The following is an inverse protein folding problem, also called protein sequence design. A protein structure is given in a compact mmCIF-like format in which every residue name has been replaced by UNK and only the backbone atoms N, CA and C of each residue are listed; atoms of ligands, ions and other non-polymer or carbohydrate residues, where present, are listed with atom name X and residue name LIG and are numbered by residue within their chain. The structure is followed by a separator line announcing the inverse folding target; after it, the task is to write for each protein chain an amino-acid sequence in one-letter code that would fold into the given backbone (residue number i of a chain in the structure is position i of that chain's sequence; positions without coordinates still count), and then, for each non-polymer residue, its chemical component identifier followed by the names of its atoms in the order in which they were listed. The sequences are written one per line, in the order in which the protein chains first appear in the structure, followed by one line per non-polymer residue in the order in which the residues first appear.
data_IF_073140473181
#
_entry.id   IF_073140473181
#
_cell.length_a   1.000
_cell.length_b   1.000
_cell.length_c   1.000
_cell.angle_alpha   90.00
_cell.angle_beta   90.00
_cell.angle_gamma   90.00
#
_symmetry.space_group_name_H-M   'P 1'
#
loop_
_entity.id
_entity.type
_entity.pdbx_description
1 polymer ?
#
# COMPACT_ATOMS: atom_id res chain seq x y z
N UNK A 1 -8.44 -5.38 -45.26
CA UNK A 1 -7.46 -3.96 -45.06
C UNK A 1 -7.86 -3.66 -43.59
N UNK A 2 -9.36 -3.80 -43.02
CA UNK A 2 -9.74 -3.41 -41.80
C UNK A 2 -9.70 -5.18 -40.89
N UNK A 3 -9.13 -5.75 -41.20
CA UNK A 3 -8.49 -6.93 -40.14
C UNK A 3 -7.31 -7.28 -39.72
N UNK A 4 -6.35 -6.22 -40.29
CA UNK A 4 -5.40 -5.85 -39.66
C UNK A 4 -4.74 -5.07 -38.82
N UNK A 5 -5.78 -3.87 -39.19
CA UNK A 5 -5.42 -2.79 -37.52
C UNK A 5 -6.74 -3.51 -36.30
N UNK A 6 -7.16 -4.35 -36.44
CA UNK A 6 -7.82 -4.89 -34.84
C UNK A 6 -6.78 -5.37 -34.14
N UNK A 7 -5.53 -6.10 -35.11
CA UNK A 7 -4.55 -6.83 -34.42
C UNK A 7 -3.40 -6.29 -33.35
N UNK A 8 -3.03 -4.89 -34.31
CA UNK A 8 -1.76 -4.04 -33.97
C UNK A 8 -2.50 -3.22 -32.53
N UNK A 9 -3.68 -3.18 -32.25
CA UNK A 9 -4.46 -2.32 -31.13
C UNK A 9 -4.25 -3.31 -29.67
N UNK A 10 -3.57 -4.43 -29.82
CA UNK A 10 -4.17 -5.68 -28.71
C UNK A 10 -2.61 -5.25 -28.06
N UNK A 11 -1.97 -4.72 -27.99
CA UNK A 11 -0.11 -5.07 -27.57
C UNK A 11 0.07 -3.57 -26.79
N UNK A 12 -0.76 -3.22 -25.82
CA UNK A 12 -0.98 -1.97 -24.79
C UNK A 12 -1.70 -2.43 -23.35
N UNK A 13 -2.37 -3.37 -23.32
CA UNK A 13 -2.80 -4.09 -22.03
C UNK A 13 -2.39 -4.18 -20.83
N UNK A 14 -2.75 -3.44 -20.02
CA UNK A 14 -1.85 -3.67 -18.35
C UNK A 14 -1.97 -4.82 -18.17
N UNK A 15 -0.37 -5.00 -17.50
CA UNK A 15 -0.04 -6.64 -17.46
C UNK A 15 -0.74 -7.38 -16.09
N UNK A 16 -1.92 -7.26 -15.77
CA UNK A 16 -3.34 -7.94 -14.92
C UNK A 16 -4.54 -8.15 -16.03
N UNK A 17 -4.63 -8.06 -17.46
CA UNK A 17 -5.73 -8.32 -17.69
C UNK A 17 -6.64 -9.66 -17.28
N UNK A 18 -5.62 -10.93 -16.97
CA UNK A 18 -6.53 -12.48 -16.80
C UNK A 18 -6.49 -12.23 -14.68
N UNK A 19 -5.99 -11.67 -14.32
CA UNK A 19 -6.03 -11.37 -12.65
C UNK A 19 -7.70 -10.98 -12.27
N UNK A 20 -8.32 -12.20 -11.52
CA UNK A 20 -9.57 -12.24 -11.06
C UNK A 20 -9.83 -12.90 -9.86
N UNK A 21 -9.14 -12.27 -8.01
CA UNK A 21 -9.46 -12.81 -7.37
C UNK A 21 -10.54 -13.91 -6.93
N UNK A 22 -11.87 -13.53 -8.14
CA UNK A 22 -12.70 -14.61 -7.65
C UNK A 22 -12.79 -16.02 -8.79
N UNK A 23 -12.17 -15.74 -9.98
CA UNK A 23 -11.96 -16.52 -10.83
C UNK A 23 -10.75 -16.91 -11.21
N UNK A 24 -9.45 -17.51 -10.28
CA UNK A 24 -7.95 -17.39 -10.72
C UNK A 24 -8.12 -18.62 -11.72
N UNK A 25 -7.23 -18.49 -12.67
CA UNK A 25 -6.64 -19.51 -13.96
C UNK A 25 -6.21 -20.98 -12.90
N UNK A 26 -7.20 -22.57 -12.89
CA UNK A 26 -6.69 -23.31 -12.22
C UNK A 26 -5.40 -24.01 -12.64
N UNK A 27 -4.71 -23.79 -13.74
CA UNK A 27 -3.84 -24.09 -14.67
C UNK A 27 -2.57 -23.36 -13.95
N UNK A 28 -2.57 -22.44 -13.61
CA UNK A 28 -1.92 -21.05 -12.88
C UNK A 28 -1.73 -21.55 -11.50
N UNK A 29 -2.39 -22.29 -10.99
CA UNK A 29 -2.24 -22.42 -9.45
C UNK A 29 -1.06 -23.31 -9.04
N UNK A 30 -0.41 -22.81 -8.43
CA UNK A 30 1.23 -23.97 -8.16
C UNK A 30 1.80 -22.91 -6.77
N UNK A 31 2.38 -23.40 -6.17
CA UNK A 31 3.30 -22.37 -5.03
C UNK A 31 4.04 -20.85 -5.95
N UNK A 32 3.78 -20.40 -5.19
CA UNK A 32 4.71 -18.89 -5.61
C UNK A 32 5.86 -19.20 -5.67
N UNK A 33 6.53 -19.70 -4.72
CA UNK A 33 7.92 -20.19 -4.54
C UNK A 33 8.66 -20.82 -5.99
N UNK A 34 7.97 -22.43 -6.15
CA UNK A 34 8.23 -22.75 -7.35
C UNK A 34 8.10 -21.76 -8.90
N UNK A 35 7.06 -21.18 -8.61
CA UNK A 35 7.06 -20.39 -10.02
C UNK A 35 8.22 -19.65 -10.01
N UNK A 36 8.61 -18.56 -8.93
CA UNK A 36 9.34 -17.76 -9.36
C UNK A 36 10.68 -18.11 -9.39
N UNK A 37 11.09 -19.43 -8.38
CA UNK A 37 12.56 -20.10 -8.91
C UNK A 37 12.63 -20.37 -10.44
N UNK A 38 11.22 -21.21 -10.89
CA UNK A 38 11.55 -21.91 -12.41
C UNK A 38 11.53 -20.84 -13.41
N UNK A 39 10.69 -19.56 -13.23
CA UNK A 39 10.97 -18.39 -13.54
C UNK A 39 12.55 -17.65 -13.75
N UNK A 40 13.62 -17.89 -13.21
CA UNK A 40 14.61 -17.79 -12.41
C UNK A 40 15.88 -18.75 -13.53
N UNK A 41 15.15 -19.78 -12.89
CA UNK A 41 16.18 -21.09 -13.59
C UNK A 41 16.24 -20.68 -15.18
N UNK A 42 15.20 -20.58 -16.06
CA UNK A 42 14.54 -20.33 -17.25
C UNK A 42 15.37 -18.86 -17.73
N UNK A 43 15.53 -17.63 -16.55
CA UNK A 43 16.05 -16.49 -16.98
C UNK A 43 17.80 -17.37 -17.19
N UNK A 44 17.99 -17.84 -16.05
CA UNK A 44 19.59 -18.27 -16.08
C UNK A 44 20.00 -18.82 -17.69
N UNK A 45 18.91 -19.46 -18.18
CA UNK A 45 18.98 -20.08 -19.19
C UNK A 45 19.00 -19.60 -20.40
N UNK A 46 18.36 -18.65 -20.59
CA UNK A 46 18.24 -17.84 -21.57
C UNK A 46 16.81 -17.97 -22.54
N UNK A 47 15.99 -18.55 -21.42
CA UNK A 47 14.71 -18.79 -22.37
C UNK A 47 13.98 -17.72 -21.73
N UNK A 48 13.84 -16.87 -22.82
CA UNK A 48 13.21 -15.66 -22.42
C UNK A 48 11.84 -15.55 -22.49
N UNK A 49 10.98 -16.48 -23.46
CA UNK A 49 9.59 -16.50 -22.87
C UNK A 49 8.79 -16.97 -22.19
N UNK A 50 9.35 -18.36 -21.96
CA UNK A 50 9.07 -19.23 -20.64
C UNK A 50 9.38 -18.65 -19.20
N UNK A 51 10.67 -17.80 -18.88
CA UNK A 51 10.95 -17.09 -17.59
C UNK A 51 9.95 -15.65 -17.94
N UNK A 52 9.56 -14.93 -18.72
CA UNK A 52 8.71 -14.08 -18.73
C UNK A 52 7.01 -14.79 -18.30
N UNK A 53 6.65 -15.84 -18.91
CA UNK A 53 5.51 -16.15 -18.56
C UNK A 53 5.84 -16.54 -16.96
N UNK A 54 6.71 -17.31 -16.67
CA UNK A 54 6.54 -18.15 -14.72
C UNK A 54 6.85 -16.69 -14.14
N UNK A 55 7.41 -15.45 -14.13
CA UNK A 55 7.55 -14.35 -13.45
C UNK A 55 6.22 -13.77 -13.44
N UNK A 56 5.62 -13.49 -14.38
CA UNK A 56 4.09 -12.98 -14.63
C UNK A 56 3.18 -13.62 -13.72
N UNK A 57 3.21 -14.85 -13.88
CA UNK A 57 2.49 -16.09 -13.02
C UNK A 57 2.48 -15.75 -11.70
N UNK A 58 4.20 -16.09 -11.11
CA UNK A 58 4.56 -15.74 -9.43
C UNK A 58 3.84 -14.05 -9.37
N UNK A 59 3.63 -13.15 -9.95
CA UNK A 59 3.34 -11.55 -10.09
C UNK A 59 1.74 -12.24 -9.32
N UNK A 60 1.08 -12.38 -10.64
CA UNK A 60 -0.36 -13.19 -10.35
C UNK A 60 -0.45 -13.84 -9.12
N UNK A 61 -0.14 -14.85 -8.76
CA UNK A 61 -0.13 -15.82 -7.08
C UNK A 61 0.30 -15.10 -6.15
N UNK A 62 1.59 -14.33 -6.01
CA UNK A 62 1.88 -12.84 -5.18
C UNK A 62 0.74 -12.12 -5.12
N UNK A 63 -0.19 -11.94 -5.51
CA UNK A 63 -1.26 -10.81 -5.81
C UNK A 63 -2.33 -12.05 -4.90
N UNK A 64 -2.67 -12.73 -5.66
CA UNK A 64 -3.85 -13.82 -5.09
C UNK A 64 -3.49 -13.89 -3.70
N UNK A 65 -2.55 -14.69 -3.11
CA UNK A 65 -1.96 -14.64 -2.16
C UNK A 65 -2.37 -13.51 -0.86
N UNK A 66 -1.91 -12.73 -1.19
CA UNK A 66 -1.79 -11.09 -0.64
C UNK A 66 -3.46 -10.79 -0.42
N UNK A 67 -4.42 -10.78 -1.61
CA UNK A 67 -5.66 -10.36 -1.40
C UNK A 67 -7.00 -11.39 -0.83
N UNK A 68 -5.80 -12.58 -0.88
CA UNK A 68 -6.79 -13.59 0.18
C UNK A 68 -6.16 -13.76 1.61
N UNK A 69 -5.19 -12.95 1.95
CA UNK A 69 -4.79 -12.59 3.44
C UNK A 69 -5.76 -11.92 3.93
N UNK A 70 -5.75 -10.44 2.74
CA UNK A 70 -6.51 -9.41 3.15
C UNK A 70 -8.42 -9.57 3.40
N UNK A 71 -8.48 -10.45 2.56
CA UNK A 71 -10.18 -11.20 2.59
C UNK A 71 -10.83 -11.18 3.91
N UNK A 72 -9.56 -12.58 4.16
CA UNK A 72 -10.37 -13.21 5.74
C UNK A 72 -9.53 -12.27 6.74
N UNK A 73 -8.78 -11.26 6.84
CA UNK A 73 -8.25 -10.58 8.22
C UNK A 73 -9.36 -9.48 8.30
N UNK A 74 -9.97 -9.10 7.25
CA UNK A 74 -10.91 -8.35 7.36
C UNK A 74 -12.67 -8.76 7.57
N UNK A 75 -12.95 -9.97 7.19
CA UNK A 75 -13.74 -10.41 7.63
C UNK A 75 -14.09 -10.71 9.04
N UNK A 76 -12.51 -11.40 9.53
CA UNK A 76 -12.86 -11.77 10.55
C UNK A 76 -12.53 -10.55 12.05
N UNK A 77 -11.97 -9.56 11.24
CA UNK A 77 -11.82 -8.62 12.45
C UNK A 77 -12.79 -8.16 13.76
N UNK A 78 -13.78 -8.63 13.68
CA UNK A 78 -15.16 -8.41 14.33
C UNK A 78 -15.38 -9.73 15.14
N UNK A 79 -14.89 -10.87 14.49
CA UNK A 79 -14.85 -12.43 15.13
C UNK A 79 -14.30 -11.79 16.90
N UNK A 80 -13.34 -11.47 16.90
CA UNK A 80 -12.93 -11.58 18.29
C UNK A 80 -13.48 -10.22 19.60
N UNK A 81 -14.10 -9.59 18.86
CA UNK A 81 -14.83 -8.72 19.82
C UNK A 81 -15.70 -9.45 20.86
N UNK A 82 -15.69 -8.95 22.06
CA UNK A 82 -16.64 -9.41 23.14
C UNK A 82 -18.01 -9.16 22.86
N UNK A 83 -18.69 -10.17 23.13
CA UNK A 83 -20.30 -9.91 22.92
C UNK A 83 -20.57 -8.34 23.96
N UNK A 84 -21.57 -7.79 23.20
CA UNK A 84 -21.95 -6.17 23.55
C UNK A 84 -22.28 -5.94 24.87
N UNK A 85 -22.74 -7.30 25.36
CA UNK A 85 -23.30 -7.13 26.76
C UNK A 85 -22.26 -7.83 28.05
N UNK A 86 -20.80 -7.95 27.55
CA UNK A 86 -19.89 -8.41 28.66
C UNK A 86 -20.09 -7.32 29.12
N UNK A 87 -19.80 -7.24 30.52
CA UNK A 87 -18.72 -6.33 31.25
C UNK A 87 -17.87 -6.05 31.21
N UNK A 88 -16.88 -4.46 31.72
CA UNK A 88 -16.20 -4.39 31.78
C UNK A 88 -14.65 -4.78 32.51
N UNK A 89 -13.40 -5.89 32.03
CA UNK A 89 -12.76 -6.89 32.80
C UNK A 89 -11.80 -5.74 33.71
N UNK A 90 -11.74 -5.97 34.94
CA UNK A 90 -10.79 -5.40 35.64
C UNK A 90 -9.15 -6.71 35.66
N UNK A 91 -8.47 -6.45 35.70
CA UNK A 91 -7.08 -7.10 36.57
C UNK A 91 -7.16 -8.32 35.51
N UNK A 92 -6.98 -9.77 35.97
CA UNK A 92 -6.69 -10.82 35.35
C UNK A 92 -7.53 -11.49 34.41
N UNK A 93 -9.04 -11.05 34.45
CA UNK A 93 -9.96 -11.23 33.23
C UNK A 93 -9.96 -10.49 32.51
N UNK A 94 -9.19 -9.58 32.22
CA UNK A 94 -8.77 -8.66 30.95
C UNK A 94 -8.10 -9.59 30.08
N UNK A 95 -6.83 -9.84 30.47
CA UNK A 95 -6.11 -11.00 30.03
C UNK A 95 -7.06 -12.09 29.06
N UNK A 96 -7.07 -12.68 30.11
CA UNK A 96 -8.31 -13.63 29.64
C UNK A 96 -9.38 -13.68 28.15
N UNK A 97 -9.89 -12.34 28.98
CA UNK A 97 -10.93 -11.54 27.84
C UNK A 97 -9.50 -11.81 26.19
N UNK A 98 -8.85 -11.13 26.52
CA UNK A 98 -7.98 -10.59 25.40
C UNK A 98 -7.41 -12.00 24.13
N UNK A 99 -7.28 -13.08 25.04
CA UNK A 99 -7.13 -14.42 24.29
C UNK A 99 -7.97 -14.96 24.21
N UNK A 100 -8.85 -15.08 24.54
CA UNK A 100 -10.17 -15.69 23.95
C UNK A 100 -10.93 -15.21 22.91
N UNK A 101 -10.46 -13.47 22.58
CA UNK A 101 -11.04 -13.12 21.34
C UNK A 101 -9.50 -13.03 20.04
N UNK A 102 -8.37 -13.78 20.76
CA UNK A 102 -7.40 -14.26 19.71
C UNK A 102 -7.91 -15.67 19.44
N UNK A 103 -8.55 -16.42 20.33
CA UNK A 103 -8.81 -17.95 19.80
C UNK A 103 -10.15 -17.72 18.87
N UNK A 104 -10.89 -16.83 18.95
CA UNK A 104 -12.53 -16.49 18.47
C UNK A 104 -11.72 -16.36 16.89
N UNK A 105 -11.02 -15.11 17.01
CA UNK A 105 -10.71 -14.56 15.63
C UNK A 105 -9.28 -15.91 14.90
N UNK A 106 -8.66 -16.62 15.55
CA UNK A 106 -8.27 -17.45 14.64
C UNK A 106 -8.62 -18.54 14.51
N UNK A 107 -9.88 -18.85 14.80
CA UNK A 107 -11.08 -20.05 14.77
C UNK A 107 -11.70 -19.46 13.30
N UNK A 108 -12.22 -18.20 13.11
CA UNK A 108 -12.60 -17.54 12.14
C UNK A 108 -11.86 -17.24 10.27
N UNK A 109 -10.52 -17.31 11.37
CA UNK A 109 -9.43 -17.26 10.27
C UNK A 109 -8.90 -18.75 9.66
N UNK A 110 -8.71 -19.56 10.57
CA UNK A 110 -8.64 -21.38 10.18
C UNK A 110 -10.13 -21.46 8.85
N UNK A 111 -11.23 -20.93 9.38
CA UNK A 111 -12.49 -21.63 8.56
C UNK A 111 -12.31 -20.55 6.86
N UNK A 112 -12.16 -19.36 7.24
CA UNK A 112 -11.87 -18.24 6.04
C UNK A 112 -10.66 -18.96 5.04
N UNK A 113 -9.62 -19.37 5.62
CA UNK A 113 -8.50 -19.91 4.93
C UNK A 113 -8.74 -21.49 4.24
N UNK A 114 -9.47 -22.19 4.89
CA UNK A 114 -9.75 -23.22 4.22
C UNK A 114 -10.25 -23.54 3.09
N UNK A 115 -11.34 -21.98 3.00
CA UNK A 115 -11.96 -22.23 1.95
C UNK A 115 -11.35 -21.30 0.19
N UNK A 116 -10.43 -20.88 0.47
CA UNK A 116 -9.62 -20.00 -0.55
C UNK A 116 -8.38 -20.98 -1.21
N UNK A 117 -8.30 -21.21 -2.74
CA UNK A 117 -7.40 -21.96 -3.62
C UNK A 117 -6.13 -21.51 -3.03
N UNK A 118 -5.83 -19.80 -2.41
CA UNK A 118 -4.09 -19.70 -2.15
C UNK A 118 -3.62 -20.54 -1.26
N UNK A 119 -4.44 -20.62 0.02
CA UNK A 119 -4.25 -21.42 0.55
C UNK A 119 -3.86 -22.84 1.00
N UNK A 120 -4.26 -23.78 -0.24
CA UNK A 120 -4.06 -25.27 -0.50
C UNK A 120 -2.54 -25.32 -1.51
N UNK A 121 -1.82 -24.23 -1.61
CA UNK A 121 -0.68 -24.18 -1.94
C UNK A 121 0.54 -24.35 -0.61
N UNK A 122 2.06 -24.25 -0.61
CA UNK A 122 2.53 -24.02 0.23
C UNK A 122 2.62 -22.85 0.60
N UNK A 123 2.75 -22.35 1.70
CA UNK A 123 2.99 -20.97 2.26
C UNK A 123 4.74 -20.33 1.49
N UNK A 124 4.99 -19.72 0.88
CA UNK A 124 6.09 -19.12 0.84
C UNK A 124 7.07 -18.12 1.83
N UNK A 125 8.16 -18.64 1.22
CA UNK A 125 9.16 -18.10 2.39
C UNK A 125 9.23 -16.51 2.59
N UNK A 126 9.74 -15.96 3.92
CA UNK A 126 9.96 -14.65 4.05
C UNK A 126 10.49 -14.28 3.02
N UNK A 127 11.82 -14.44 3.12
CA UNK A 127 12.24 -13.45 2.35
C UNK A 127 11.85 -13.34 1.04
N UNK A 128 11.73 -14.53 0.23
CA UNK A 128 10.36 -14.57 -1.13
C UNK A 128 9.87 -13.10 -0.75
N UNK A 129 8.45 -13.19 0.00
CA UNK A 129 7.52 -12.28 0.49
C UNK A 129 8.69 -10.50 0.39
N UNK A 130 9.09 -10.44 1.00
CA UNK A 130 9.82 -8.94 0.90
C UNK A 130 10.52 -8.57 -0.56
N UNK A 131 10.90 -9.65 -0.91
CA UNK A 131 11.28 -9.39 -2.87
C UNK A 131 10.39 -9.12 -3.91
N UNK A 132 9.08 -9.82 -3.10
CA UNK A 132 7.86 -8.59 -3.82
C UNK A 132 7.49 -7.57 -3.63
N UNK A 133 8.03 -7.48 -1.98
CA UNK A 133 7.53 -6.12 -1.62
C UNK A 133 8.70 -4.69 -2.12
N UNK A 134 9.53 -5.50 -2.47
CA UNK A 134 10.50 -4.34 -2.45
C UNK A 134 10.57 -4.59 -4.56
N UNK A 135 9.49 -4.97 -4.96
CA UNK A 135 9.56 -5.12 -6.66
C UNK A 135 10.57 -5.72 -7.06
N UNK A 136 11.25 -6.83 -6.42
CA UNK A 136 12.98 -7.46 -7.05
C UNK A 136 12.34 -8.04 -8.23
N UNK A 137 11.31 -8.69 -8.65
CA UNK A 137 10.39 -9.39 -9.35
C UNK A 137 10.45 -8.61 -11.10
N UNK A 138 10.35 -7.32 -10.55
CA UNK A 138 10.24 -5.82 -12.16
C UNK A 138 11.95 -6.05 -12.53
N UNK A 139 13.08 -6.04 -12.03
CA UNK A 139 14.32 -6.47 -12.32
C UNK A 139 14.63 -7.50 -13.53
N UNK A 140 14.00 -8.83 -12.73
CA UNK A 140 14.33 -9.89 -13.68
C UNK A 140 13.38 -9.41 -15.29
N UNK A 141 12.11 -9.13 -15.19
CA UNK A 141 10.65 -9.22 -15.87
C UNK A 141 11.51 -8.15 -16.87
N UNK A 142 12.18 -6.92 -16.49
CA UNK A 142 12.64 -5.77 -17.20
C UNK A 142 13.62 -6.65 -18.38
N UNK A 143 14.53 -7.07 -17.58
CA UNK A 143 15.68 -7.47 -18.99
C UNK A 143 14.57 -8.79 -19.57
N UNK A 144 14.04 -9.85 -19.20
CA UNK A 144 13.49 -10.77 -19.71
C UNK A 144 12.26 -10.53 -21.05
N UNK A 145 11.97 -9.12 -20.75
CA UNK A 145 10.99 -8.49 -22.02
C UNK A 145 11.64 -7.52 -22.74
N UNK A 146 12.73 -7.09 -22.64
CA UNK A 146 13.92 -6.25 -23.61
C UNK A 146 14.62 -7.95 -24.34
N UNK A 147 14.69 -8.40 -23.76
CA UNK A 147 15.45 -9.47 -25.16
C UNK A 147 14.10 -10.86 -25.57
N UNK A 148 13.02 -10.75 -24.76
CA UNK A 148 11.90 -11.09 -25.59
C UNK A 148 11.41 -10.55 -27.05
N UNK A 149 11.79 -8.87 -26.92
CA UNK A 149 11.33 -7.79 -28.21
C UNK A 149 10.04 -7.18 -27.56
N UNK A 150 9.47 -7.09 -25.92
CA UNK A 150 8.63 -6.32 -25.88
C UNK A 150 8.75 -5.20 -24.83
N UNK A 151 9.04 -4.73 -25.58
CA UNK A 151 9.62 -3.21 -25.38
C UNK A 151 8.34 -2.47 -24.35
N UNK A 152 7.20 -2.16 -24.85
CA UNK A 152 6.52 -1.50 -23.79
C UNK A 152 6.26 -1.85 -22.91
N UNK A 153 6.75 -3.37 -21.94
CA UNK A 153 6.35 -3.88 -20.88
C UNK A 153 7.98 -3.79 -20.45
N UNK A 154 8.76 -4.18 -20.68
CA UNK A 154 10.54 -3.66 -20.57
C UNK A 154 10.50 -2.35 -20.00
N UNK A 155 10.04 -1.35 -20.89
CA UNK A 155 9.87 0.28 -19.92
C UNK A 155 8.68 0.31 -18.71
N UNK A 156 7.44 -0.32 -18.26
CA UNK A 156 6.79 -0.23 -17.69
C UNK A 156 7.23 -0.96 -16.32
N UNK A 157 7.95 -2.48 -16.60
CA UNK A 157 8.58 -2.93 -15.92
C UNK A 157 9.96 -2.29 -14.54
N UNK A 158 10.62 -1.67 -15.61
CA UNK A 158 12.09 -0.77 -15.35
C UNK A 158 11.59 0.79 -14.39
N UNK A 159 10.37 1.10 -15.12
CA UNK A 159 9.80 2.30 -14.45
C UNK A 159 9.41 2.07 -12.97
N UNK A 160 8.43 0.85 -12.66
CA UNK A 160 7.87 0.29 -11.75
C UNK A 160 8.93 -0.17 -10.69
N UNK A 161 10.37 -0.86 -11.33
CA UNK A 161 11.03 -1.00 -10.11
C UNK A 161 11.88 0.38 -9.43
N UNK A 162 12.42 0.88 -10.15
CA UNK A 162 12.70 2.32 -9.97
C UNK A 162 11.87 3.16 -8.93
N UNK A 163 10.53 3.17 -9.16
CA UNK A 163 10.12 3.58 -7.98
C UNK A 163 10.34 3.22 -6.69
N UNK A 164 10.57 1.80 -6.34
CA UNK A 164 11.51 1.47 -5.04
C UNK A 164 13.11 1.58 -5.09
N UNK A 165 13.53 1.82 -6.12
CA UNK A 165 14.62 1.88 -6.16
C UNK A 165 15.54 2.89 -6.86
N UNK A 166 15.36 4.06 -6.57
CA UNK A 166 15.64 5.18 -7.01
C UNK A 166 16.96 5.72 -7.60
N UNK A 167 17.94 4.62 -6.81
CA UNK A 167 19.54 5.05 -6.65
C UNK A 167 19.83 3.45 -7.86
N UNK A 168 19.45 2.62 -8.03
CA UNK A 168 19.60 1.48 -9.30
C UNK A 168 20.02 2.12 -10.70
N UNK A 169 22.04 2.02 -10.14
CA UNK A 169 22.57 2.52 -11.59
C UNK A 169 22.45 1.82 -12.53
N UNK A 170 22.41 0.68 -12.49
CA UNK A 170 21.78 0.08 -13.36
C UNK A 170 20.48 -0.41 -14.30
N UNK A 171 19.50 0.16 -13.12
CA UNK A 171 18.10 0.45 -13.68
C UNK A 171 18.07 1.86 -14.56
N UNK A 172 19.01 2.92 -14.01
CA UNK A 172 18.60 4.26 -14.26
C UNK A 172 19.21 4.42 -15.86
N UNK A 173 20.31 3.67 -16.15
CA UNK A 173 21.20 3.72 -17.45
C UNK A 173 19.87 3.15 -18.30
N UNK A 174 18.96 1.51 -18.38
CA UNK A 174 18.36 0.99 -18.83
C UNK A 174 16.98 1.88 -18.94
N UNK A 175 16.56 3.15 -18.13
CA UNK A 175 15.22 3.71 -18.28
C UNK A 175 16.28 5.12 -19.35
N UNK A 176 17.47 5.48 -19.06
CA UNK A 176 17.83 6.60 -20.10
C UNK A 176 17.85 6.11 -21.65
N UNK A 177 18.40 4.83 -21.60
CA UNK A 177 18.41 4.16 -22.97
C UNK A 177 17.00 4.38 -23.66
N UNK A 178 16.30 3.81 -22.60
CA UNK A 178 14.47 3.71 -23.33
C UNK A 178 13.69 5.39 -23.49
N UNK A 179 14.12 5.77 -22.90
CA UNK A 179 13.62 7.48 -23.14
C UNK A 179 14.70 8.06 -24.21
N UNK A 180 15.42 7.23 -24.86
CA UNK A 180 16.12 7.88 -26.31
C UNK A 180 15.32 6.56 -27.28
N UNK A 181 14.37 6.36 -27.07
CA UNK A 181 13.57 5.53 -28.23
C UNK A 181 12.29 6.55 -28.30
N UNK A 182 11.97 6.95 -29.46
CA UNK A 182 10.71 7.31 -29.95
C UNK A 182 9.43 6.71 -29.02
N UNK A 183 8.48 7.64 -28.36
CA UNK A 183 7.02 6.74 -28.33
C UNK A 183 7.25 6.36 -26.78
N UNK A 184 8.61 6.22 -26.20
CA UNK A 184 8.87 5.36 -24.83
C UNK A 184 7.82 5.98 -23.45
N UNK A 185 7.92 6.97 -24.01
CA UNK A 185 6.90 8.08 -22.74
C UNK A 185 5.38 7.03 -22.53
N UNK A 186 4.95 6.34 -23.77
CA UNK A 186 3.52 6.48 -23.37
C UNK A 186 3.40 4.80 -22.48
N UNK A 187 4.76 4.82 -22.14
CA UNK A 187 4.70 3.25 -21.51
C UNK A 187 5.65 3.55 -19.89
N UNK A 188 5.67 4.00 -19.59
CA UNK A 188 6.40 4.55 -18.49
C UNK A 188 4.84 4.91 -17.77
N UNK A 189 4.72 3.43 -17.12
CA UNK A 189 3.37 3.49 -16.33
C UNK A 189 3.96 2.56 -15.01
N UNK A 190 3.62 2.94 -13.73
CA UNK A 190 3.65 1.73 -12.63
C UNK A 190 2.70 0.71 -13.24
N UNK A 191 3.43 -0.24 -12.79
CA UNK A 191 2.24 -1.48 -12.93
C UNK A 191 2.03 -2.38 -11.85
N UNK A 192 2.08 -1.34 -10.34
CA UNK A 192 1.54 -1.44 -9.15
C UNK A 192 0.60 -0.57 -8.40
N UNK A 193 0.15 0.06 -9.85
CA UNK A 193 -0.52 1.78 -9.02
C UNK A 193 -2.13 1.44 -8.86
N UNK A 194 -2.22 1.39 -7.26
CA UNK A 194 -3.23 0.73 -6.74
C UNK A 194 -5.15 1.83 -7.15
N UNK A 195 -5.75 0.72 -6.63
CA UNK A 195 -7.54 1.26 -7.35
C UNK A 195 -7.30 2.58 -7.02
N UNK A 196 -7.09 2.83 -5.66
CA UNK A 196 -7.59 4.89 -4.76
C UNK A 196 -6.28 5.57 -5.59
N UNK A 197 -5.19 4.81 -6.45
CA UNK A 197 -3.81 6.01 -7.07
C UNK A 197 -4.81 5.88 -8.87
N UNK A 198 -5.80 5.03 -9.20
CA UNK A 198 -6.12 4.76 -10.76
C UNK A 198 -7.37 4.83 -10.82
N UNK A 199 -8.67 4.82 -10.09
CA UNK A 199 -9.87 4.41 -10.66
C UNK A 199 -10.87 5.73 -10.90
N UNK A 200 -10.58 5.84 -12.45
CA UNK A 200 -12.08 5.60 -13.25
C UNK A 200 -11.45 5.72 -14.52
N UNK A 201 -10.91 5.37 -15.57
CA UNK A 201 -10.17 5.37 -17.16
C UNK A 201 -11.70 4.27 -17.74
N UNK A 202 -12.86 5.19 -17.99
CA UNK A 202 -14.19 5.00 -18.87
C UNK A 202 -13.31 4.58 -19.69
N UNK A 203 -13.57 3.66 -20.80
CA UNK A 203 -12.91 2.55 -22.23
C UNK A 203 -12.90 3.80 -23.21
N UNK A 204 -12.88 4.88 -23.60
CA UNK A 204 -12.95 5.67 -24.41
C UNK A 204 -12.16 6.59 -24.42
N UNK A 205 -11.27 7.19 -23.96
CA UNK A 205 -10.10 8.13 -23.56
C UNK A 205 -9.18 7.86 -23.03
N UNK A 206 -7.67 7.43 -23.99
CA UNK A 206 -6.65 6.85 -23.43
C UNK A 206 -5.78 7.89 -22.85
N UNK A 207 -5.95 9.01 -23.27
CA UNK A 207 -5.00 10.58 -23.02
C UNK A 207 -5.56 10.77 -21.41
N UNK A 208 -6.81 10.41 -20.50
CA UNK A 208 -7.10 11.04 -19.23
C UNK A 208 -7.06 9.69 -18.64
N UNK A 209 -6.05 8.55 -18.12
CA UNK A 209 -5.90 7.94 -16.88
C UNK A 209 -5.30 8.67 -16.20
N UNK A 210 -5.65 10.17 -15.62
CA UNK A 210 -5.03 10.43 -14.45
C UNK A 210 -5.03 10.24 -12.86
N UNK A 211 -4.07 9.80 -12.11
CA UNK A 211 -4.23 9.04 -11.02
C UNK A 211 -5.22 9.85 -9.81
N UNK A 212 -6.22 9.38 -9.36
CA UNK A 212 -6.68 10.24 -8.47
C UNK A 212 -6.16 10.68 -6.91
N UNK A 213 -4.86 10.90 -6.60
CA UNK A 213 -3.72 11.31 -6.22
C UNK A 213 -2.98 12.84 -7.25
N UNK A 214 -2.36 12.68 -8.49
CA UNK A 214 -2.26 13.46 -9.09
C UNK A 214 -3.08 14.57 -10.07
N UNK A 215 -4.15 14.02 -10.44
CA UNK A 215 -5.31 14.58 -11.03
C UNK A 215 -5.39 15.62 -9.89
N UNK A 216 -5.72 15.79 -8.40
CA UNK A 216 -6.84 16.78 -7.81
C UNK A 216 -5.22 17.68 -7.73
N UNK A 217 -4.04 17.08 -7.56
CA UNK A 217 -2.68 17.89 -7.23
C UNK A 217 -2.57 18.70 -8.51
N UNK A 218 -2.76 18.42 -10.03
CA UNK A 218 -2.87 19.42 -10.48
C UNK A 218 -3.69 20.17 -11.08
N UNK A 219 -5.21 20.02 -10.77
CA UNK A 219 -5.95 21.09 -11.06
C UNK A 219 -6.28 21.62 -9.47
N UNK A 220 -5.21 21.29 -8.19
CA UNK A 220 -5.48 22.44 -6.98
C UNK A 220 -3.95 23.36 -8.09
N UNK A 221 -2.82 23.02 -8.68
CA UNK A 221 -2.02 24.15 -9.26
C UNK A 221 -2.50 24.79 -10.65
N UNK A 222 -3.82 24.35 -10.81
CA UNK A 222 -4.32 25.12 -11.93
C UNK A 222 -5.76 25.79 -11.61
N UNK A 223 -5.75 26.17 -10.05
CA UNK A 223 -6.66 27.08 -9.66
C UNK A 223 -8.60 26.01 -9.76
N UNK A 224 -8.49 24.60 -10.37
CA UNK A 224 -9.68 24.05 -10.30
C UNK A 224 -10.27 23.49 -8.65
N UNK A 225 -10.57 24.18 -7.65
CA UNK A 225 -10.77 24.24 -6.42
C UNK A 225 -11.93 23.16 -6.28
N UNK A 226 -12.80 22.95 -7.41
CA UNK A 226 -14.19 21.99 -7.46
C UNK A 226 -13.25 20.48 -7.64
N UNK A 227 -12.96 20.63 -8.37
CA UNK A 227 -12.26 19.26 -9.11
C UNK A 227 -11.20 18.55 -7.98
N UNK A 228 -10.63 19.65 -7.63
CA UNK A 228 -9.27 19.04 -6.25
C UNK A 228 -9.77 18.68 -5.58
N UNK A 229 -10.91 19.53 -4.79
CA UNK A 229 -11.76 19.08 -3.80
C UNK A 229 -12.37 17.34 -4.14
N UNK A 230 -13.08 17.38 -4.95
CA UNK A 230 -14.20 16.02 -4.92
C UNK A 230 -12.97 14.77 -5.56
N UNK A 231 -11.92 15.00 -6.17
CA UNK A 231 -10.77 13.73 -5.88
C UNK A 231 -10.03 13.76 -4.76
N UNK A 232 -9.96 14.70 -4.14
CA UNK A 232 -9.23 14.23 -2.59
C UNK A 232 -9.87 14.11 -2.13
N UNK A 233 -11.17 14.02 -1.51
CA UNK A 233 -12.34 13.34 -1.08
C UNK A 233 -12.97 12.32 -1.93
N UNK A 234 -12.44 11.48 -2.97
CA UNK A 234 -12.07 10.22 -3.09
C UNK A 234 -10.85 9.79 -2.93
N UNK A 235 -10.05 10.25 -3.19
CA UNK A 235 -8.52 9.70 -2.77
C UNK A 235 -8.31 9.19 -1.50
N UNK A 236 -9.25 10.22 -0.55
CA UNK A 236 -8.29 9.91 1.34
C UNK A 236 -8.73 8.28 1.57
N UNK A 237 -10.56 7.95 1.71
CA UNK A 237 -10.82 7.04 2.01
C UNK A 237 -10.72 5.92 1.40
N UNK A 238 -9.85 5.71 -0.26
CA UNK A 238 -9.29 4.92 -0.90
C UNK A 238 -7.85 4.43 -0.10
N UNK A 239 -7.34 6.02 0.07
CA UNK A 239 -6.66 5.55 0.31
C UNK A 239 -6.74 4.71 2.25
N UNK A 240 -7.12 5.33 3.01
CA UNK A 240 -7.36 4.36 5.02
C UNK A 240 -7.97 2.77 4.16
N UNK A 241 -8.90 2.88 3.16
CA UNK A 241 -9.15 1.33 2.67
C UNK A 241 -7.81 0.40 2.39
N UNK A 242 -7.12 1.04 1.14
CA UNK A 242 -5.82 0.92 0.83
C UNK A 242 -4.56 0.17 2.32
N UNK A 243 -4.73 0.84 3.07
CA UNK A 243 -4.23 1.20 4.32
C UNK A 243 -4.96 -0.35 5.33
N UNK A 244 -5.98 -0.61 5.09
CA UNK A 244 -6.69 -1.25 5.91
C UNK A 244 -6.63 -2.86 5.26
N UNK A 245 -6.54 -2.36 4.08
CA UNK A 245 -6.29 -4.21 3.02
C UNK A 245 -4.90 -4.47 3.19
N UNK A 246 -3.62 -3.21 3.62
CA UNK A 246 -2.25 -3.87 3.26
C UNK A 246 -1.85 -4.36 4.81
N UNK A 247 -2.73 -3.87 6.11
CA UNK A 247 -2.20 -3.98 7.20
C UNK A 247 -2.84 -5.49 7.45
N UNK A 248 -4.35 -5.77 6.94
CA UNK A 248 -4.64 -6.90 6.87
C UNK A 248 -3.90 -8.34 6.44
N UNK A 249 -3.68 -7.80 5.01
CA UNK A 249 -2.60 -8.68 4.47
C UNK A 249 -1.75 -9.35 5.26
N UNK A 250 -0.87 -8.76 5.76
CA UNK A 250 -0.03 -8.75 6.27
C UNK A 250 0.78 -9.35 7.91
N UNK A 251 -0.63 -9.85 8.38
CA UNK A 251 -1.50 -10.82 9.34
C UNK A 251 -1.12 -12.29 9.00
N UNK A 252 -0.91 -12.08 8.12
CA UNK A 252 -0.94 -13.93 7.41
C UNK A 252 0.45 -14.85 7.95
N UNK A 253 -0.11 -15.97 7.67
CA UNK A 253 0.84 -16.86 8.42
C UNK A 253 2.38 -16.89 8.45
N UNK A 254 3.04 -16.99 9.28
CA UNK A 254 5.18 -16.77 9.42
C UNK A 254 5.44 -17.99 9.95
N UNK A 255 6.74 -18.61 9.63
CA UNK A 255 7.18 -19.26 10.07
C UNK A 255 7.95 -19.42 11.75
N UNK A 256 7.53 -19.56 12.39
CA UNK A 256 7.99 -19.52 13.96
C UNK A 256 9.19 -20.36 14.14
N UNK A 257 10.29 -19.61 14.14
CA UNK A 257 11.53 -20.75 13.88
C UNK A 257 12.32 -20.66 14.97
N UNK A 258 11.84 -19.97 16.11
CA UNK A 258 12.46 -20.21 17.76
C UNK A 258 11.15 -20.59 18.47
N UNK A 259 11.38 -21.26 19.47
CA UNK A 259 10.26 -21.51 20.60
C UNK A 259 10.86 -20.89 21.96
N UNK A 260 10.55 -20.07 22.28
CA UNK A 260 10.69 -19.31 23.83
C UNK A 260 9.47 -19.22 24.36
N UNK A 261 9.74 -19.15 25.48
CA UNK A 261 8.60 -18.86 27.19
C UNK A 261 7.34 -17.87 25.91
N UNK A 262 5.84 -18.42 26.70
CA UNK A 262 4.58 -18.20 25.82
C UNK A 262 4.70 -16.57 25.70
N UNK A 263 4.90 -15.54 26.51
CA UNK A 263 4.89 -14.64 26.70
C UNK A 263 5.44 -14.08 25.47
N UNK A 264 7.46 -14.39 25.23
CA UNK A 264 8.16 -14.35 24.21
C UNK A 264 7.45 -14.20 23.24
N UNK A 265 7.34 -15.65 22.66
CA UNK A 265 7.00 -15.99 21.64
C UNK A 265 6.03 -15.14 21.19
N UNK A 266 4.84 -14.88 21.98
CA UNK A 266 3.57 -14.33 21.74
C UNK A 266 4.49 -12.74 20.94
N UNK A 267 5.34 -11.80 22.10
CA UNK A 267 5.57 -10.34 21.61
C UNK A 267 6.93 -10.92 20.57
N UNK A 268 7.46 -11.47 20.15
CA UNK A 268 8.36 -11.69 18.95
C UNK A 268 7.68 -11.59 17.75
N UNK A 269 6.43 -12.44 17.71
CA UNK A 269 5.65 -12.82 16.59
C UNK A 269 5.08 -11.70 16.21
N UNK A 270 4.17 -10.69 17.06
CA UNK A 270 4.05 -9.22 16.85
C UNK A 270 4.63 -8.37 16.72
N UNK A 271 5.93 -8.25 17.21
CA UNK A 271 7.14 -7.11 16.67
C UNK A 271 7.06 -7.46 15.26
N UNK A 272 7.08 -8.90 14.61
CA UNK A 272 7.46 -9.05 13.46
C UNK A 272 6.52 -8.44 12.61
N UNK A 273 4.88 -8.22 12.77
CA UNK A 273 3.53 -8.13 12.54
C UNK A 273 3.54 -6.22 12.15
N UNK A 274 4.35 -5.48 13.63
CA UNK A 274 4.19 -4.76 13.91
C UNK A 274 5.21 -3.76 12.88
N UNK A 275 6.18 -4.71 12.72
CA UNK A 275 7.64 -3.91 11.81
C UNK A 275 6.88 -3.34 10.65
N UNK A 276 6.18 -4.06 10.15
CA UNK A 276 5.43 -4.47 8.71
C UNK A 276 4.42 -3.05 8.86
N UNK A 277 3.25 -2.79 9.74
CA UNK A 277 2.67 -2.09 9.88
C UNK A 277 2.70 -1.15 10.14
N UNK A 278 3.96 -0.46 10.59
CA UNK A 278 4.53 0.75 10.63
C UNK A 278 4.97 1.21 9.44
N UNK A 279 5.62 0.24 8.78
CA UNK A 279 5.95 0.77 7.26
C UNK A 279 4.67 0.79 6.19
N UNK A 280 3.94 0.47 6.56
CA UNK A 280 2.24 1.03 5.65
C UNK A 280 2.61 2.13 5.28
N UNK A 281 2.60 2.86 5.66
CA UNK A 281 2.16 4.33 5.36
C UNK A 281 3.20 4.80 4.13
N UNK A 282 4.32 4.36 4.17
CA UNK A 282 5.72 4.69 3.75
C UNK A 282 5.30 3.35 2.70
N UNK A 283 5.09 2.59 2.49
CA UNK A 283 4.81 1.49 1.35
C UNK A 283 3.74 2.16 0.06
N UNK A 284 2.45 2.68 1.24
CA UNK A 284 1.56 3.24 -0.20
C UNK A 284 1.90 4.74 -0.42
N UNK A 285 2.72 5.51 0.52
CA UNK A 285 2.51 6.22 -0.16
C UNK A 285 3.02 6.92 -1.62
N UNK A 286 2.36 7.04 -2.44
CA UNK A 286 3.00 7.39 -4.02
C UNK A 286 4.19 8.56 -4.12
N UNK A 287 5.07 7.82 -4.98
CA UNK A 287 6.21 9.05 -5.17
C UNK A 287 5.96 9.46 -6.57
N UNK A 288 5.76 10.96 -6.36
CA UNK A 288 5.83 12.23 -7.29
C UNK A 288 6.78 12.36 -7.87
N UNK A 289 7.43 12.45 -9.02
CA UNK A 289 8.46 13.49 -9.64
C UNK A 289 9.96 12.83 -8.94
N UNK A 290 9.75 11.46 -8.34
CA UNK A 290 10.73 11.31 -7.79
C UNK A 290 11.42 11.18 -6.33
N UNK A 291 10.32 12.31 -5.62
CA UNK A 291 10.12 12.54 -4.26
C UNK A 291 9.19 11.42 -3.42
N UNK A 292 9.36 11.06 -1.95
CA UNK A 292 8.55 10.46 -1.20
C UNK A 292 7.85 12.07 -0.67
N UNK A 293 6.50 11.74 -0.64
CA UNK A 293 5.82 12.71 -0.10
C UNK A 293 5.76 12.45 1.25
N UNK A 294 6.54 13.67 1.75
CA UNK A 294 6.43 13.35 3.52
C UNK A 294 5.12 13.27 3.94
N UNK A 295 4.42 12.95 5.31
CA UNK A 295 3.26 13.40 5.80
C UNK A 295 2.22 13.32 5.22
N UNK A 296 2.54 11.83 4.16
CA UNK A 296 0.85 11.85 3.06
C UNK A 296 0.03 12.43 3.42
N UNK A 297 -0.89 11.73 4.85
CA UNK A 297 -2.34 12.07 5.55
C UNK A 297 -2.49 13.42 5.69
N UNK A 298 -1.06 14.09 6.29
CA UNK A 298 -1.45 15.34 6.82
C UNK A 298 -1.46 16.56 5.14
N UNK A 299 -0.78 16.15 4.37
CA UNK A 299 -0.65 17.20 2.74
C UNK A 299 -1.76 16.75 2.54
N UNK A 300 -2.57 15.47 2.55
CA UNK A 300 -4.01 15.65 2.22
C UNK A 300 -5.10 16.56 2.87
N UNK A 301 -4.86 16.51 4.05
CA UNK A 301 -5.53 17.06 5.23
C UNK A 301 -5.69 18.60 4.22
N UNK A 302 -3.89 19.50 4.28
CA UNK A 302 -3.75 20.46 4.20
C UNK A 302 -4.46 21.09 2.30
N UNK A 303 -3.92 20.52 1.30
CA UNK A 303 -4.81 20.41 0.42
C UNK A 303 -6.25 20.89 0.38
N UNK A 304 -7.00 19.62 0.90
CA UNK A 304 -8.35 19.76 1.16
C UNK A 304 -8.73 20.96 1.79
N UNK A 305 -7.81 21.48 3.26
CA UNK A 305 -8.37 22.29 3.85
C UNK A 305 -8.21 23.88 2.84
N UNK A 306 -7.27 24.32 2.30
CA UNK A 306 -7.51 25.07 1.58
C UNK A 306 -8.08 25.32 0.15
N UNK A 307 -8.22 23.96 -0.62
CA UNK A 307 -9.43 24.06 -1.66
C UNK A 307 -10.76 24.59 -1.02
N UNK A 308 -11.29 23.59 0.35
CA UNK A 308 -12.79 23.89 0.86
C UNK A 308 -12.52 25.61 1.29
N UNK A 309 -11.36 25.82 1.73
CA UNK A 309 -11.13 27.48 1.52
C UNK A 309 -11.73 28.56 0.69
N UNK A 310 -11.40 28.11 -1.22
CA UNK A 310 -11.11 28.79 -1.56
C UNK A 310 -12.48 28.58 -2.62
N UNK A 311 -13.37 27.10 -2.08
CA UNK A 311 -14.77 27.18 -2.20
C UNK A 311 -15.78 27.84 -1.29
N UNK A 312 -14.96 28.70 -0.65
CA UNK A 312 -16.35 29.22 0.64
C UNK A 312 -17.08 28.19 1.57
N UNK A 313 -16.18 27.19 2.05
CA UNK A 313 -17.07 26.05 2.62
C UNK A 313 -15.68 25.67 3.63
N UNK A 314 -16.09 26.83 4.83
CA UNK A 314 -15.35 27.15 6.13
C UNK A 314 -15.43 26.20 6.95
N UNK A 315 -16.64 25.33 7.30
CA UNK A 315 -17.10 24.26 8.40
C UNK A 315 -16.12 23.12 7.69
N UNK A 316 -15.70 22.67 6.39
CA UNK A 316 -14.93 21.50 5.91
C UNK A 316 -13.23 22.16 6.05
N UNK A 317 -13.32 23.12 5.67
CA UNK A 317 -12.21 23.89 5.63
C UNK A 317 -11.48 23.93 7.25
N UNK A 318 -12.09 24.29 8.72
CA UNK A 318 -11.84 24.13 9.65
C UNK A 318 -11.58 23.08 10.91
N UNK A 319 -12.60 21.98 9.75
CA UNK A 319 -12.24 20.34 10.43
C UNK A 319 -11.05 19.88 9.82
N UNK A 320 -10.98 20.02 8.11
CA UNK A 320 -9.75 19.94 7.65
C UNK A 320 -8.24 20.21 8.49
N UNK A 321 -8.53 21.64 8.67
CA UNK A 321 -7.37 22.25 9.35
C UNK A 321 -6.78 21.72 11.04
N UNK A 322 -8.00 21.29 11.50
CA UNK A 322 -8.33 20.41 12.90
C UNK A 322 -7.80 18.75 12.78
N UNK A 323 -7.95 18.48 11.41
CA UNK A 323 -7.50 16.77 11.20
C UNK A 323 -6.33 17.02 10.61
N UNK A 324 -5.59 17.98 10.21
CA UNK A 324 -4.02 18.47 9.79
C UNK A 324 -3.36 18.39 11.03
N UNK A 325 -3.50 19.25 12.06
CA UNK A 325 -2.77 19.66 13.44
C UNK A 325 -2.90 17.78 14.36
N UNK A 326 -3.57 16.91 13.62
CA UNK A 326 -3.70 15.84 14.62
C UNK A 326 -1.80 15.35 14.26
N UNK A 327 -1.46 14.90 12.87
CA UNK A 327 -0.33 14.50 12.43
C UNK A 327 0.51 15.23 12.74
N UNK A 328 0.51 16.71 12.13
CA UNK A 328 1.62 17.65 12.21
C UNK A 328 1.17 18.74 13.75
N UNK A 329 1.34 18.99 14.71
CA UNK A 329 1.16 19.68 15.91
C UNK A 329 2.27 21.25 16.19
N UNK A 330 3.51 20.22 15.36
CA UNK A 330 3.90 21.75 15.44
C UNK A 330 4.29 23.33 14.05
N UNK A 331 3.41 22.06 13.38
CA UNK A 331 3.14 23.37 12.02
C UNK A 331 2.71 24.71 12.41
N UNK A 332 3.63 25.84 12.53
CA UNK A 332 3.07 27.10 12.91
C UNK A 332 2.05 27.36 11.74
N UNK A 333 2.40 27.44 10.56
CA UNK A 333 1.41 27.94 9.41
C UNK A 333 -0.54 27.62 9.65
N UNK A 334 -0.36 26.36 10.12
CA UNK A 334 -1.87 25.64 10.06
C UNK A 334 -2.28 26.10 11.64
N UNK A 335 -1.64 26.07 12.59
CA UNK A 335 -1.78 26.97 13.88
C UNK A 335 -2.51 28.28 13.22
N UNK A 336 -2.22 28.85 13.12
CA UNK A 336 -2.43 30.70 12.19
C UNK A 336 -3.92 30.42 11.67
N UNK A 337 -3.84 29.39 10.67
CA UNK A 337 -5.22 29.14 9.89
C UNK A 337 -6.14 28.65 10.97
N UNK A 338 -5.55 27.89 12.45
CA UNK A 338 -6.57 27.97 12.88
C UNK A 338 -7.29 28.79 13.69
N UNK A 339 -6.81 29.63 13.92
CA UNK A 339 -6.80 30.86 14.45
C UNK A 339 -7.61 31.98 13.90
N UNK A 340 -7.53 31.98 12.74
CA UNK A 340 -8.27 32.93 11.80
C UNK A 340 -9.44 32.33 11.68
N UNK A 341 -9.76 30.75 11.50
CA UNK A 341 -10.90 30.45 11.61
C UNK A 341 -11.57 30.38 12.72
N UNK A 342 -11.23 30.55 13.92
CA UNK A 342 -11.72 30.64 15.09
C UNK A 342 -12.23 32.36 15.74
N UNK A 343 -11.31 33.33 14.75
CA UNK A 343 -11.15 34.72 14.96
C UNK A 343 -12.69 35.02 14.09
N UNK A 344 -12.65 34.47 12.90
CA UNK A 344 -14.48 35.02 11.97
C UNK A 344 -15.33 33.99 12.57
N UNK A 345 -15.22 32.89 13.36
CA UNK A 345 -15.86 32.11 13.70
C UNK A 345 -17.87 32.80 13.53
N UNK A 346 -17.86 34.07 14.06
CA UNK A 346 -19.15 34.32 13.99
C UNK A 346 -19.65 34.66 12.70
N UNK A 347 -18.95 35.20 11.96
CA UNK A 347 -18.86 35.84 10.52
C UNK A 347 -19.35 34.85 9.51
N UNK A 348 -19.00 33.36 9.70
CA UNK A 348 -18.71 32.21 8.94
C UNK A 348 -19.90 31.58 9.80
N UNK A 349 -20.64 31.69 10.91
CA UNK A 349 -21.56 30.74 11.35
C UNK A 349 -20.78 29.40 11.93
N UNK A 350 -19.65 29.46 11.97
CA UNK A 350 -19.24 28.33 12.66
C UNK A 350 -19.20 28.09 13.96
N UNK A 351 -18.96 26.47 14.52
CA UNK A 351 -19.36 25.68 15.84
C UNK A 351 -18.44 25.28 16.36
N UNK A 352 -18.24 24.76 17.82
CA UNK A 352 -16.96 24.09 18.22
C UNK A 352 -16.86 23.00 17.24
N UNK A 353 -18.29 22.27 17.14
CA UNK A 353 -17.85 21.11 16.34
C UNK A 353 -17.46 21.11 15.23
N UNK A 354 -16.89 22.48 14.31
CA UNK A 354 -16.34 22.76 13.09
C UNK A 354 -15.08 22.44 13.15
N UNK A 355 -14.66 22.23 14.50
CA UNK A 355 -12.87 22.68 14.93
C UNK A 355 -12.59 21.34 15.46
N UNK A 356 -13.12 20.28 15.56
CA UNK A 356 -12.91 18.94 15.59
C UNK A 356 -12.63 18.22 14.53
N UNK A 357 -11.08 17.49 14.61
CA UNK A 357 -10.93 16.48 13.25
C UNK A 357 -11.51 15.42 13.24
N UNK A 358 -11.97 15.12 11.75
CA UNK A 358 -12.71 13.82 10.92
C UNK A 358 -12.40 12.66 11.82
N UNK A 359 -13.59 11.79 11.72
CA UNK A 359 -13.77 10.68 12.27
C UNK A 359 -12.65 9.60 12.10
N UNK A 360 -12.78 9.82 10.75
CA UNK A 360 -11.71 9.04 10.34
C UNK A 360 -10.14 9.28 10.43
N UNK A 361 -10.12 10.48 10.63
CA UNK A 361 -8.18 11.16 10.75
C UNK A 361 -8.05 10.58 11.99
N UNK A 362 -9.11 10.77 13.17
CA UNK A 362 -8.58 10.68 14.60
C UNK A 362 -8.53 8.98 14.61
N UNK A 363 -9.28 8.17 13.95
CA UNK A 363 -9.22 6.67 14.11
C UNK A 363 -7.84 6.47 13.09
N UNK A 364 -7.90 6.86 12.23
CA UNK A 364 -6.26 6.30 11.74
C UNK A 364 -5.19 7.02 12.79
N UNK A 365 -4.98 7.72 12.99
CA UNK A 365 -3.97 8.73 14.09
C UNK A 365 -3.97 7.62 15.49
N UNK A 366 -4.41 7.52 15.94
CA UNK A 366 -4.89 6.70 17.49
C UNK A 366 -4.49 5.20 16.88
N UNK A 367 -4.87 4.50 15.97
CA UNK A 367 -4.24 3.52 14.87
C UNK A 367 -2.61 3.57 15.09
N UNK A 368 -2.23 4.49 14.32
CA UNK A 368 -0.94 4.47 13.77
C UNK A 368 0.21 5.14 14.77
N UNK A 369 -0.47 5.50 15.55
CA UNK A 369 0.62 6.23 17.16
C UNK A 369 0.34 5.07 18.13
N UNK A 370 -0.72 4.38 18.28
CA UNK A 370 -0.36 3.41 19.16
C UNK A 370 0.76 2.21 18.48
N UNK A 371 0.29 1.80 17.34
CA UNK A 371 1.35 0.94 16.61
C UNK A 371 2.89 1.48 16.30
N UNK A 372 3.00 2.40 16.56
CA UNK A 372 4.05 2.74 16.86
C UNK A 372 5.18 3.04 17.61
N UNK A 373 4.18 3.59 19.12
CA UNK A 373 4.56 3.36 20.45
C UNK A 373 5.08 2.14 20.81
N UNK A 374 4.45 1.38 20.23
CA UNK A 374 4.05 -0.51 20.66
C UNK A 374 6.00 -0.96 19.63
N UNK A 375 6.21 -0.72 18.81
CA UNK A 375 7.07 -1.03 17.91
C UNK A 375 8.27 -0.39 18.68
N UNK A 376 8.39 0.74 19.14
CA UNK A 376 9.30 1.33 19.56
C UNK A 376 10.17 0.76 21.09
N UNK A 377 8.79 0.54 21.27
CA UNK A 377 9.40 0.05 23.09
C UNK A 377 9.64 -1.54 22.56
N UNK A 378 8.93 -2.10 21.97
CA UNK A 378 9.76 -3.67 21.83
C UNK A 378 11.36 -3.51 20.98
N UNK A 379 11.59 -2.31 19.75
CA UNK A 379 12.99 -2.07 20.06
C UNK A 379 13.96 -1.98 20.93
N UNK A 380 13.64 -1.18 21.72
CA UNK A 380 14.53 -0.77 23.20
C UNK A 380 14.68 -2.14 23.72
N UNK A 381 13.55 -2.83 24.54
CA UNK A 381 13.11 -3.52 25.48
C UNK A 381 13.32 -4.82 25.22
N UNK A 382 13.24 -5.27 23.99
CA UNK A 382 12.75 -7.13 23.47
C UNK A 382 13.93 -7.11 22.61
N UNK A 383 14.51 -6.28 21.46
CA UNK A 383 14.84 -7.02 20.54
C UNK A 383 16.60 -6.05 21.37
N UNK A 384 17.37 -7.69 20.73
CA UNK A 384 18.67 -7.88 20.94
C UNK A 384 19.31 -6.72 20.16
N UNK A 385 20.65 -6.07 20.62
CA UNK A 385 21.44 -4.76 20.01
C UNK A 385 21.81 -5.48 18.78
N UNK A 386 21.99 -6.83 18.86
CA UNK A 386 22.52 -7.40 16.96
C UNK A 386 20.93 -7.27 16.03
N UNK A 387 20.07 -7.89 16.27
CA UNK A 387 18.82 -7.56 15.67
C UNK A 387 18.33 -6.32 15.38
N UNK A 388 18.53 -4.99 16.34
CA UNK A 388 18.14 -3.75 16.51
C UNK A 388 19.15 -3.46 15.03
N UNK A 389 20.53 -3.81 15.30
CA UNK A 389 21.59 -3.22 14.35
C UNK A 389 21.25 -3.97 12.72
N UNK A 390 20.56 -4.88 12.50
CA UNK A 390 20.00 -5.88 11.52
C UNK A 390 18.84 -4.90 11.02
N UNK A 391 17.80 -4.36 11.89
CA UNK A 391 16.56 -3.64 11.37
C UNK A 391 17.04 -2.32 11.37
N UNK A 392 17.68 -1.68 12.16
CA UNK A 392 18.97 -0.23 12.19
C UNK A 392 19.49 -0.26 10.76
N UNK A 393 19.99 -1.65 10.21
CA UNK A 393 20.73 -1.45 8.95
C UNK A 393 19.53 -1.20 7.91
N UNK A 394 18.79 -2.15 7.96
CA UNK A 394 17.17 -2.35 7.19
C UNK A 394 16.63 -0.93 6.96
N UNK A 395 16.62 -0.15 8.22
CA UNK A 395 16.10 1.52 7.97
C UNK A 395 17.08 2.22 7.67
N UNK A 396 18.11 2.15 7.51
CA UNK A 396 19.10 3.02 7.73
C UNK A 396 19.67 3.24 5.48
N UNK A 397 19.24 2.35 5.89
CA UNK A 397 19.07 2.06 3.76
C UNK A 397 18.23 2.64 3.79
N UNK A 398 17.36 3.55 4.65
CA UNK A 398 16.06 4.13 3.69
C UNK A 398 16.49 5.66 4.00
N UNK A 399 17.53 5.85 4.68
CA UNK A 399 17.50 7.66 5.32
C UNK A 399 18.65 8.27 4.84
N UNK A 400 19.91 7.15 4.43
CA UNK A 400 20.95 7.70 3.38
C UNK A 400 20.80 7.62 2.03
N UNK A 401 20.02 7.40 1.25
CA UNK A 401 19.58 7.45 -0.01
C UNK A 401 17.99 8.08 -0.57
#
# INVERSE_FOLDING_TARGET
MWLALAALLAAAGAQYERYSFRSFPRDELMPLESAYRYGLDQYSTENWPESVNYLEVSMRLYRLLRDSEAFCHRNCSSAGQPPAAAPAAGGALAELRLLAGVLRRAQCLRRCKQGLPAFRQAQPGRDLLEDFQRREPYKYLQFAYFKANNLPKAIAAAHTFLLKHPDDEMMQRNMAYYKSIPDAEEHIKDLETKPYEGSHCWVSFPTTCRNLFVRPLAAYDGDNWGTATSDMQLALPGFFKAYKDWTAAWEGSREIKDFKDFYLSIADHYIEVLACKVQCESNLTPIIGGFVVEKFVATMYHYLQFAYYKLNDMKNAASCAASYLLFDQKDEVMKQNMVYYQYHKDKWGLKEEDFQPRSEAVRYHNITTLQLEMYEFAKEHLMDDDEVSFLKRKLRSKNQQ
#
